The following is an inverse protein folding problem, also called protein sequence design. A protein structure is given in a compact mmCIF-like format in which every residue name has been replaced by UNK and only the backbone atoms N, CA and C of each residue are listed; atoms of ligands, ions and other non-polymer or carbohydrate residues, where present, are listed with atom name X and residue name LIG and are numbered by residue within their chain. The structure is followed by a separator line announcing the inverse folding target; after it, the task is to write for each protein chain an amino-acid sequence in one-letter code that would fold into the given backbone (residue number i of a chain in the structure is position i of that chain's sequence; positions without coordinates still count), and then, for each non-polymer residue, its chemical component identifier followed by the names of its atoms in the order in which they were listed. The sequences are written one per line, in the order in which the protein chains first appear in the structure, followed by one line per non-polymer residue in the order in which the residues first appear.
data_IF_330007106679
#
_entry.id   IF_330007106679
#
_cell.length_a   1.000
_cell.length_b   1.000
_cell.length_c   1.000
_cell.angle_alpha   90.00
_cell.angle_beta   90.00
_cell.angle_gamma   90.00
#
_symmetry.space_group_name_H-M   'P 1'
#
loop_
_entity.id
_entity.type
_entity.pdbx_description
1 polymer ?
#
# COMPACT_ATOMS: atom_id res chain seq x y z
N UNK A 1 -3.87 4.36 12.23
CA UNK A 1 -2.53 4.67 11.94
C UNK A 1 -2.41 5.59 10.65
N UNK A 2 -2.29 5.18 9.69
CA UNK A 2 -2.06 6.10 8.05
C UNK A 2 -2.98 7.21 7.96
N UNK A 3 -5.12 6.50 8.14
CA UNK A 3 -5.76 7.34 8.21
C UNK A 3 -5.49 8.87 8.66
N UNK A 4 -5.37 8.58 10.12
CA UNK A 4 -5.09 8.94 11.75
C UNK A 4 -4.01 10.32 11.43
N UNK A 5 -3.07 9.68 10.74
CA UNK A 5 -1.99 10.35 10.61
C UNK A 5 -2.61 11.44 9.14
N UNK A 6 -3.15 11.47 8.46
CA UNK A 6 -3.57 11.68 7.25
C UNK A 6 -4.49 13.45 8.01
N UNK A 7 -5.58 12.74 8.71
CA UNK A 7 -6.53 13.55 9.52
C UNK A 7 -5.41 14.69 10.13
N UNK A 8 -5.03 14.33 10.56
CA UNK A 8 -3.41 15.27 11.75
C UNK A 8 -3.17 16.17 10.74
N UNK A 9 -2.24 15.92 9.52
CA UNK A 9 -1.86 16.55 8.77
C UNK A 9 -2.68 17.72 8.02
N UNK A 10 -3.98 17.45 8.10
CA UNK A 10 -5.27 18.22 7.75
C UNK A 10 -5.90 18.98 8.65
N UNK A 11 -5.40 19.02 10.02
CA UNK A 11 -5.78 19.53 11.48
C UNK A 11 -7.22 18.91 11.53
N UNK A 12 -7.46 18.26 11.59
CA UNK A 12 -8.41 17.46 11.79
C UNK A 12 -8.34 16.23 13.25
N UNK A 13 -8.84 16.40 14.24
CA UNK A 13 -7.99 15.29 15.06
C UNK A 13 -9.12 14.44 15.57
N UNK A 14 -8.49 12.79 15.55
CA UNK A 14 -9.24 11.81 15.32
C UNK A 14 -9.81 11.73 16.50
N UNK A 15 -9.74 12.30 17.76
CA UNK A 15 -10.58 11.89 18.86
C UNK A 15 -12.09 12.78 19.13
N UNK A 16 -11.64 13.81 18.51
CA UNK A 16 -12.99 14.58 19.20
C UNK A 16 -13.98 15.69 17.49
N UNK A 17 -13.45 14.90 16.42
CA UNK A 17 -14.07 15.97 15.37
C UNK A 17 -14.76 14.75 14.66
N UNK A 18 -13.94 13.15 14.58
CA UNK A 18 -15.13 11.91 14.38
C UNK A 18 -14.99 10.79 15.25
N UNK A 19 -16.23 9.86 15.04
CA UNK A 19 -15.59 8.50 15.40
C UNK A 19 -15.08 7.42 14.67
N UNK A 20 -13.82 6.77 14.83
CA UNK A 20 -13.49 5.68 14.01
C UNK A 20 -13.09 4.43 14.31
N UNK A 21 -13.91 3.75 13.44
CA UNK A 21 -14.34 2.51 14.28
C UNK A 21 -13.07 1.74 13.61
N UNK A 22 -12.85 0.90 15.25
CA UNK A 22 -11.78 0.20 14.59
C UNK A 22 -11.47 -1.21 14.89
N UNK A 23 -12.68 -1.78 15.71
CA UNK A 23 -13.10 -3.09 16.45
C UNK A 23 -13.79 -3.51 15.91
N UNK A 24 -14.14 -3.61 13.71
CA UNK A 24 -14.29 -4.63 13.20
C UNK A 24 -13.07 -5.21 12.15
N UNK A 25 -13.21 -6.57 12.12
CA UNK A 25 -12.23 -7.34 11.20
C UNK A 25 -11.96 -6.76 9.95
N UNK A 26 -10.83 -6.51 9.22
CA UNK A 26 -10.64 -5.60 8.30
C UNK A 26 -11.02 -6.76 6.60
N UNK A 27 -11.65 -8.11 6.71
CA UNK A 27 -12.04 -8.71 6.08
C UNK A 27 -13.81 -8.54 6.21
N UNK A 28 -14.21 -7.70 7.08
CA UNK A 28 -15.65 -7.82 6.82
C UNK A 28 -16.10 -6.04 6.74
N UNK A 29 -15.24 -5.40 6.61
CA UNK A 29 -15.12 -3.47 7.15
C UNK A 29 -16.32 -3.46 5.29
N UNK A 30 -16.39 -3.90 4.25
CA UNK A 30 -17.32 -3.66 3.04
C UNK A 30 -18.66 -3.64 3.32
N UNK A 31 -18.69 -5.01 3.95
CA UNK A 31 -20.35 -5.42 4.69
C UNK A 31 -20.60 -4.74 5.25
N UNK A 32 -19.88 -4.18 6.71
CA UNK A 32 -20.29 -3.44 7.38
C UNK A 32 -20.10 -2.06 7.23
N UNK A 33 -19.92 -1.32 6.14
CA UNK A 33 -20.51 -0.39 5.82
C UNK A 33 -21.50 -0.43 4.52
N UNK A 34 -21.80 -1.27 3.72
CA UNK A 34 -22.71 -1.55 2.96
C UNK A 34 -24.21 -1.42 4.29
N UNK A 35 -24.05 -2.14 5.45
CA UNK A 35 -25.04 -1.91 6.01
C UNK A 35 -25.08 -1.34 6.70
N UNK A 36 -24.47 -0.12 6.43
CA UNK A 36 -24.77 1.47 7.34
C UNK A 36 -24.22 1.90 8.44
N UNK A 37 -23.01 1.17 8.95
CA UNK A 37 -22.21 0.87 10.02
C UNK A 37 -21.01 2.19 10.38
N UNK A 38 -20.92 2.84 9.08
CA UNK A 38 -20.40 4.02 9.26
C UNK A 38 -20.79 5.15 8.09
N UNK A 39 -20.42 6.14 7.59
CA UNK A 39 -20.26 7.27 6.38
C UNK A 39 -19.57 6.95 5.41
N UNK A 40 -18.34 6.54 6.12
CA UNK A 40 -17.01 6.37 4.94
C UNK A 40 -16.03 4.64 5.37
N UNK A 41 -15.66 4.02 4.61
CA UNK A 41 -14.84 2.82 4.96
C UNK A 41 -13.84 3.33 4.23
N UNK A 42 -12.65 2.88 4.92
CA UNK A 42 -11.09 2.74 3.91
C UNK A 42 -10.80 0.91 3.67
N UNK A 43 -10.45 1.14 2.38
CA UNK A 43 -11.15 -0.33 2.01
C UNK A 43 -9.67 -0.26 0.94
N UNK A 44 -8.92 -1.67 0.40
CA UNK A 44 -8.53 -2.02 -0.28
C UNK A 44 -9.04 -2.73 -1.86
N UNK A 45 -8.75 -3.07 -2.47
CA UNK A 45 -9.19 -3.72 -3.51
C UNK A 45 -9.10 -5.22 -3.16
N UNK A 46 -9.90 -5.80 -3.67
CA UNK A 46 -11.25 -5.68 -4.78
C UNK A 46 -12.50 -4.98 -3.93
N UNK A 47 -12.31 -4.87 -2.55
CA UNK A 47 -13.26 -4.42 -2.61
C UNK A 47 -14.06 -3.13 -2.23
N UNK A 48 -13.29 -2.42 -2.88
CA UNK A 48 -13.77 -1.13 -2.80
C UNK A 48 -14.45 -0.91 -4.39
N UNK A 49 -13.90 -1.46 -5.27
CA UNK A 49 -14.25 -2.23 -6.81
C UNK A 49 -15.55 -2.87 -6.46
N UNK A 50 -15.86 -3.77 -5.49
CA UNK A 50 -16.94 -4.03 -5.59
C UNK A 50 -18.38 -3.65 -4.79
N UNK A 51 -18.29 -2.29 -3.85
CA UNK A 51 -18.74 -1.35 -3.41
C UNK A 51 -19.13 -0.51 -4.39
N UNK A 52 -18.81 0.19 -5.46
CA UNK A 52 -19.24 0.87 -6.63
C UNK A 52 -20.14 0.05 -7.59
N UNK A 53 -19.13 -1.09 -7.81
CA UNK A 53 -19.94 -2.16 -9.28
C UNK A 53 -21.32 -2.57 -8.03
N UNK A 54 -21.82 -2.47 -6.84
CA UNK A 54 -22.72 -2.99 -6.50
C UNK A 54 -23.86 -1.34 -5.81
N UNK A 55 -23.27 -0.24 -6.18
CA UNK A 55 -24.07 0.82 -6.36
C UNK A 55 -24.20 1.00 -5.02
N UNK A 56 -23.90 0.83 -3.71
CA UNK A 56 -23.57 0.68 -2.40
C UNK A 56 -22.57 2.12 -1.69
N UNK A 57 -22.32 2.55 -2.83
CA UNK A 57 -20.53 3.93 -2.54
C UNK A 57 -20.17 3.60 -3.46
N UNK A 58 -18.70 4.82 -3.25
CA UNK A 58 -18.10 5.46 -4.46
C UNK A 58 -16.53 5.64 -4.32
N UNK A 59 -15.57 5.08 -4.35
CA UNK A 59 -14.23 6.14 -4.07
C UNK A 59 -14.17 7.38 -4.31
N UNK A 60 -13.52 8.32 -3.52
CA UNK A 60 -13.97 9.52 -3.12
C UNK A 60 -12.13 10.14 -3.01
N UNK A 61 -11.42 9.38 -2.30
CA UNK A 61 -9.97 9.92 -2.06
C UNK A 61 -9.18 8.69 -2.05
N UNK A 62 -7.66 9.07 -2.04
CA UNK A 62 -6.84 7.88 -1.73
C UNK A 62 -5.73 8.23 -0.63
N UNK A 63 -5.75 7.36 0.39
CA UNK A 63 -4.95 7.66 1.26
C UNK A 63 -3.16 7.45 0.73
N UNK A 64 -3.44 6.86 -0.06
CA UNK A 64 -2.09 6.60 -0.59
C UNK A 64 -1.55 7.74 -1.25
N UNK A 65 -2.19 8.78 -1.74
CA UNK A 65 -1.80 9.99 -2.57
C UNK A 65 -1.50 11.13 -1.25
N UNK A 66 -2.46 10.60 -0.12
CA UNK A 66 -2.35 12.19 0.63
C UNK A 66 -1.44 11.51 2.05
N UNK A 67 -1.44 10.55 1.86
CA UNK A 67 -0.06 10.08 3.02
C UNK A 67 1.33 10.43 2.62
N UNK A 68 1.68 10.64 0.94
CA UNK A 68 2.81 10.55 0.68
C UNK A 68 3.44 9.00 0.52
N UNK A 69 4.75 9.06 0.28
CA UNK A 69 5.30 7.44 -0.51
C UNK A 69 5.73 6.80 0.57
N UNK A 70 4.47 6.31 1.70
CA UNK A 70 4.69 5.08 1.84
C UNK A 70 5.57 3.77 1.65
N UNK A 71 6.48 2.93 2.62
CA UNK A 71 6.72 2.01 2.55
C UNK A 71 5.49 0.88 2.73
N UNK A 72 4.55 0.76 1.68
CA UNK A 72 3.54 -0.46 1.89
C UNK A 72 4.26 -1.95 2.09
N UNK A 73 4.98 -2.05 0.54
CA UNK A 73 5.67 -3.11 0.31
C UNK A 73 7.10 -3.24 0.64
N UNK A 74 7.52 -4.02 2.10
CA UNK A 74 8.97 -4.12 1.92
C UNK A 74 9.62 -5.42 1.87
N UNK A 75 10.62 -6.36 1.51
CA UNK A 75 10.93 -7.29 1.69
C UNK A 75 12.05 -7.60 2.76
N UNK A 76 12.15 -8.08 3.62
CA UNK A 76 13.37 -8.48 4.85
C UNK A 76 13.82 -10.05 4.49
N UNK A 77 15.02 -9.85 4.71
CA UNK A 77 15.84 -11.28 4.88
C UNK A 77 16.79 -10.98 5.93
N UNK A 78 17.55 -12.01 6.45
CA UNK A 78 18.39 -12.00 7.69
C UNK A 78 19.68 -11.72 7.14
N UNK A 79 19.92 -10.94 7.83
CA UNK A 79 21.52 -10.25 7.49
C UNK A 79 22.36 -10.94 7.26
N UNK A 80 22.03 -12.91 8.18
CA UNK A 80 23.10 -13.23 7.91
C UNK A 80 23.31 -13.70 6.32
N UNK A 81 21.57 -14.26 6.14
CA UNK A 81 20.84 -14.89 4.93
C UNK A 81 21.55 -14.17 3.53
N UNK A 82 22.21 -12.46 3.74
CA UNK A 82 22.16 -11.81 2.96
C UNK A 82 23.48 -11.73 2.17
N UNK A 83 24.34 -12.10 3.67
CA UNK A 83 26.08 -12.10 3.53
C UNK A 83 26.94 -13.49 2.49
N UNK A 84 25.44 -14.95 3.46
CA UNK A 84 26.01 -16.23 2.83
C UNK A 84 25.23 -16.36 1.21
N UNK A 85 24.33 -15.55 0.74
CA UNK A 85 23.56 -15.69 -0.48
C UNK A 85 23.58 -14.38 -1.26
N UNK A 86 24.37 -13.85 -1.11
CA UNK A 86 23.84 -12.35 -2.11
C UNK A 86 23.83 -12.24 -3.86
N UNK A 87 24.14 -13.32 -4.01
CA UNK A 87 23.65 -13.68 -5.81
C UNK A 87 22.14 -13.67 -5.86
N UNK A 88 21.45 -14.38 -4.68
CA UNK A 88 19.84 -14.49 -4.66
C UNK A 88 19.15 -13.53 -4.47
N UNK A 89 19.72 -12.27 -3.68
CA UNK A 89 19.33 -11.61 -3.07
C UNK A 89 19.33 -10.64 -4.27
N UNK A 90 20.38 -10.42 -4.94
CA UNK A 90 20.20 -9.70 -5.87
C UNK A 90 19.80 -10.19 -7.28
N UNK A 91 19.13 -11.35 -7.80
CA UNK A 91 18.53 -12.14 -8.48
C UNK A 91 16.97 -11.61 -7.77
N UNK A 92 16.61 -11.70 -6.74
CA UNK A 92 15.62 -11.65 -6.27
C UNK A 92 14.80 -9.98 -6.59
N UNK A 93 15.83 -8.98 -5.79
CA UNK A 93 15.74 -7.48 -6.45
C UNK A 93 15.68 -7.34 -8.01
N UNK A 94 16.58 -7.81 -8.71
CA UNK A 94 16.50 -7.84 -10.21
C UNK A 94 14.93 -7.97 -10.70
N UNK A 95 14.53 -9.15 -10.07
CA UNK A 95 13.47 -9.79 -10.39
C UNK A 95 12.22 -8.97 -10.58
N UNK A 96 12.08 -8.17 -9.29
CA UNK A 96 11.18 -7.37 -8.95
C UNK A 96 11.41 -5.85 -9.54
N UNK A 97 12.53 -5.56 -9.82
CA UNK A 97 13.07 -4.31 -10.62
C UNK A 97 12.23 -4.40 -11.95
N UNK A 98 12.34 -5.63 -12.35
CA UNK A 98 11.90 -5.99 -14.40
C UNK A 98 10.58 -6.31 -14.14
N UNK A 99 9.55 -6.21 -12.85
CA UNK A 99 8.28 -6.46 -12.38
C UNK A 99 7.77 -4.54 -12.93
N UNK A 100 8.86 -3.86 -11.46
CA UNK A 100 8.21 -2.50 -11.72
C UNK A 100 8.79 -1.46 -12.96
N UNK A 101 9.73 -1.74 -14.05
CA UNK A 101 9.91 -1.59 -15.19
C UNK A 101 8.65 -1.62 -15.95
N UNK A 102 7.81 -2.96 -15.86
CA UNK A 102 7.06 -3.61 -16.67
C UNK A 102 5.94 -2.83 -16.20
N UNK A 103 5.21 -2.66 -14.86
CA UNK A 103 3.85 -1.92 -14.29
C UNK A 103 4.22 -0.81 -14.64
N UNK A 104 5.25 0.42 -14.77
CA UNK A 104 5.56 1.33 -15.27
C UNK A 104 5.84 1.86 -16.89
N UNK A 105 6.09 0.67 -17.48
CA UNK A 105 5.80 0.79 -19.14
C UNK A 105 4.65 0.59 -19.59
N UNK A 106 3.74 -0.30 -19.16
CA UNK A 106 2.29 -0.81 -19.98
C UNK A 106 1.67 -0.63 -19.53
N UNK A 107 0.38 -0.40 -20.01
CA UNK A 107 -0.94 0.12 -20.10
C UNK A 107 -1.60 -0.92 -18.83
N UNK A 108 -2.20 -0.31 -18.27
CA UNK A 108 -3.71 -0.87 -16.84
C UNK A 108 -4.03 -2.54 -17.72
N UNK A 109 -4.77 -2.31 -19.02
CA UNK A 109 -5.12 -3.59 -19.47
C UNK A 109 -4.11 -4.51 -19.87
N UNK A 110 -3.09 -4.31 -20.24
CA UNK A 110 -1.69 -5.16 -20.58
C UNK A 110 -1.16 -5.75 -19.36
N UNK A 111 -0.92 -4.84 -17.94
CA UNK A 111 -0.52 -5.22 -16.52
C UNK A 111 -1.78 -6.25 -16.22
N UNK A 112 -3.02 -6.06 -16.34
CA UNK A 112 -4.11 -6.80 -15.74
C UNK A 112 -4.33 -8.21 -16.38
N UNK A 113 -3.95 -8.26 -17.63
CA UNK A 113 -3.69 -9.65 -18.57
C UNK A 113 -2.72 -10.31 -17.94
N UNK A 114 -1.59 -10.20 -17.72
CA UNK A 114 -0.25 -10.83 -16.97
C UNK A 114 -0.83 -11.06 -15.84
N UNK A 115 -1.09 -10.41 -14.81
CA UNK A 115 -1.61 -11.06 -13.63
C UNK A 115 -2.63 -12.31 -13.27
N UNK A 116 -3.58 -11.67 -14.33
CA UNK A 116 -5.12 -12.37 -14.87
C UNK A 116 -5.15 -14.08 -13.68
N UNK A 117 -4.09 -14.79 -14.21
CA UNK A 117 -3.82 -15.89 -13.95
C UNK A 117 -4.01 -16.04 -11.99
N UNK A 118 -3.39 -15.41 -11.98
CA UNK A 118 -3.36 -14.76 -9.99
C UNK A 118 -4.21 -14.83 -9.55
N UNK A 119 -5.60 -14.27 -10.19
CA UNK A 119 -6.91 -13.93 -9.75
C UNK A 119 -8.42 -14.34 -10.72
N UNK A 120 -7.81 -15.97 -10.58
CA UNK A 120 -8.83 -16.31 -11.31
C UNK A 120 -10.76 -16.24 -10.99
N UNK A 121 -10.95 -15.76 -9.68
CA UNK A 121 -12.30 -15.08 -9.30
C UNK A 121 -12.27 -13.87 -9.39
N UNK A 122 -11.61 -12.86 -10.26
CA UNK A 122 -12.16 -11.83 -10.13
C UNK A 122 -12.03 -11.25 -12.06
N UNK A 123 -13.36 -10.70 -12.52
CA UNK A 123 -13.08 -10.94 -13.65
C UNK A 123 -12.25 -9.44 -14.36
N UNK A 124 -11.74 -10.13 -15.76
CA UNK A 124 -10.83 -8.64 -16.27
C UNK A 124 -11.26 -7.81 -16.54
N UNK A 125 -12.38 -6.71 -16.47
CA UNK A 125 -13.48 -5.95 -16.34
C UNK A 125 -12.68 -5.11 -15.32
N UNK A 126 -13.37 -6.10 -14.30
CA UNK A 126 -12.34 -5.60 -12.67
C UNK A 126 -11.13 -5.24 -12.45
N UNK A 127 -10.67 -6.51 -12.96
CA UNK A 127 -9.20 -6.64 -12.60
C UNK A 127 -8.44 -5.13 -13.16
N UNK A 128 -8.96 -4.91 -14.69
CA UNK A 128 -8.42 -3.97 -15.48
C UNK A 128 -8.70 -2.66 -14.31
N UNK A 129 -9.99 -2.92 -14.28
CA UNK A 129 -10.30 -0.91 -12.97
C UNK A 129 -9.37 -1.13 -11.76
N UNK A 130 -9.03 -1.95 -11.19
CA UNK A 130 -8.50 -2.16 -10.12
C UNK A 130 -7.11 -1.55 -10.39
N UNK A 131 -6.60 -2.25 -11.37
CA UNK A 131 -5.28 -2.06 -12.01
C UNK A 131 -5.14 -0.39 -12.73
N UNK A 132 -5.88 0.26 -12.85
CA UNK A 132 -5.98 1.12 -13.91
C UNK A 132 -6.08 2.01 -12.32
N UNK A 133 -6.63 2.64 -11.46
CA UNK A 133 -6.15 2.73 -10.08
C UNK A 133 -5.35 3.21 -9.63
N UNK A 134 -4.67 1.72 -9.33
CA UNK A 134 -3.03 1.75 -8.69
C UNK A 134 -2.81 2.53 -9.61
N UNK A 135 -2.20 2.23 -10.83
CA UNK A 135 -1.75 3.15 -11.58
C UNK A 135 -1.78 4.41 -12.17
N UNK A 136 -2.82 5.08 -12.24
CA UNK A 136 -3.12 6.41 -12.07
C UNK A 136 -3.26 7.38 -10.68
N UNK A 137 -2.86 6.54 -9.63
CA UNK A 137 -2.74 7.01 -8.24
C UNK A 137 -1.20 7.01 -7.81
N UNK A 138 0.14 6.72 -9.29
CA UNK A 138 1.44 6.34 -8.71
C UNK A 138 1.83 5.45 -7.30
N UNK A 139 0.97 4.36 -7.72
CA UNK A 139 1.33 3.68 -6.58
C UNK A 139 2.71 2.88 -6.76
N UNK A 140 3.13 2.52 -7.89
CA UNK A 140 3.91 1.64 -7.81
C UNK A 140 5.34 2.31 -8.02
N UNK A 141 6.33 2.24 -7.54
CA UNK A 141 7.80 3.03 -7.37
C UNK A 141 8.36 2.29 -9.07
N UNK A 142 8.96 3.50 -9.15
CA UNK A 142 10.15 3.29 -10.16
C UNK A 142 11.45 2.33 -10.13
N UNK A 143 11.38 2.32 -8.94
CA UNK A 143 13.13 1.80 -8.60
C UNK A 143 12.97 0.70 -7.28
N UNK A 144 13.56 -0.03 -6.89
CA UNK A 144 13.88 -1.00 -5.86
C UNK A 144 14.43 0.05 -4.34
N UNK A 145 14.67 0.67 -4.45
CA UNK A 145 15.03 1.64 -3.75
C UNK A 145 13.91 2.26 -2.53
N UNK A 146 14.25 1.36 -1.62
CA UNK A 146 13.67 2.13 -0.03
C UNK A 146 14.36 3.20 0.65
N UNK A 147 13.64 4.37 0.31
CA UNK A 147 14.64 5.59 0.43
C UNK A 147 14.94 6.28 2.25
N UNK A 148 15.30 6.51 2.52
CA UNK A 148 15.84 7.04 4.16
C UNK A 148 14.03 8.20 4.19
N UNK A 149 13.85 8.97 3.18
CA UNK A 149 12.67 9.61 3.56
C UNK A 149 11.53 8.87 3.38
N UNK A 150 10.99 8.23 2.86
CA UNK A 150 9.87 7.13 3.01
C UNK A 150 10.17 6.05 4.81
N UNK A 151 11.41 5.83 4.62
CA UNK A 151 11.73 5.19 5.91
C UNK A 151 11.75 6.13 7.35
N UNK A 152 11.91 7.30 6.87
CA UNK A 152 11.48 8.60 8.06
C UNK A 152 9.82 8.92 7.95
N UNK A 153 9.64 8.69 7.08
CA UNK A 153 7.43 9.06 6.93
C UNK A 153 6.88 8.12 7.72
N UNK A 154 7.38 6.50 7.67
CA UNK A 154 7.39 5.56 8.27
C UNK A 154 7.14 5.61 9.23
N UNK A 155 8.27 5.91 10.19
CA UNK A 155 8.41 6.32 11.49
C UNK A 155 7.62 7.56 11.83
N UNK A 156 7.31 8.26 11.12
CA UNK A 156 6.56 9.89 11.91
C UNK A 156 5.41 9.06 12.26
N UNK A 157 4.47 7.97 11.01
CA UNK A 157 3.77 7.97 11.20
C UNK A 157 3.42 6.63 12.38
N UNK A 158 4.17 6.04 13.00
CA UNK A 158 4.39 5.17 13.78
C UNK A 158 4.28 5.91 15.40
N UNK A 159 4.79 6.77 15.28
CA UNK A 159 5.97 7.39 16.63
C UNK A 159 4.16 8.28 16.77
N UNK A 160 3.88 9.11 15.91
CA UNK A 160 1.91 9.66 15.96
C UNK A 160 1.01 8.68 16.45
N UNK A 161 1.49 7.33 16.28
CA UNK A 161 0.56 6.43 16.25
C UNK A 161 0.45 6.00 17.78
N UNK A 162 1.93 6.29 18.24
CA UNK A 162 2.27 5.75 19.51
C UNK A 162 2.42 4.00 19.75
N UNK A 163 2.96 4.00 18.43
CA UNK A 163 3.46 2.04 18.40
C UNK A 163 4.88 2.22 18.22
N UNK A 164 5.49 3.30 17.77
CA UNK A 164 6.94 3.27 17.88
C UNK A 164 7.59 3.80 19.26
N UNK A 165 8.40 2.69 19.91
CA UNK A 165 9.13 3.02 21.38
C UNK A 165 10.18 4.27 21.08
N UNK A 166 10.96 4.21 20.29
CA UNK A 166 12.40 4.60 19.38
C UNK A 166 12.76 4.16 18.42
N UNK A 167 12.97 5.32 17.60
CA UNK A 167 13.56 5.80 16.30
C UNK A 167 14.64 4.69 15.81
N UNK A 168 14.91 4.18 14.86
CA UNK A 168 15.65 3.50 14.51
C UNK A 168 16.47 4.05 13.73
N UNK A 169 18.04 3.77 13.50
CA UNK A 169 18.93 4.14 11.93
C UNK A 169 18.29 4.01 11.03
N UNK A 170 18.08 4.37 9.63
CA UNK A 170 18.12 4.11 8.39
C UNK A 170 19.21 2.49 7.91
N UNK A 171 20.33 2.86 8.46
CA UNK A 171 21.80 2.41 7.77
C UNK A 171 21.64 0.73 8.66
N UNK A 172 20.79 0.78 9.80
CA UNK A 172 20.51 -0.55 10.85
C UNK A 172 19.57 -1.63 10.12
N UNK A 173 18.56 -0.78 9.69
CA UNK A 173 17.41 -1.93 8.67
C UNK A 173 17.35 -1.91 7.14
N UNK A 174 17.45 -0.90 7.07
CA UNK A 174 17.78 -0.86 5.33
C UNK A 174 19.08 -1.13 4.30
N UNK A 175 19.05 -1.69 3.46
CA UNK A 175 20.30 -1.96 2.76
C UNK A 175 20.01 -1.83 1.16
N UNK A 176 20.85 -0.88 0.41
CA UNK A 176 20.33 -0.48 -0.93
C UNK A 176 21.26 -0.60 -1.78
N UNK A 177 22.11 -1.92 -1.50
CA UNK A 177 23.29 -2.53 -2.08
C UNK A 177 22.37 -3.24 -3.41
N UNK A 178 21.48 -3.76 -2.69
CA UNK A 178 21.17 -4.98 -3.96
C UNK A 178 20.02 -4.16 -5.16
N UNK A 179 19.36 -2.80 -4.80
CA UNK A 179 18.85 -2.10 -6.01
C UNK A 179 19.59 -0.81 -6.44
N UNK A 180 20.76 -0.94 -6.34
CA UNK A 180 22.02 -0.35 -7.17
C UNK A 180 22.64 -0.82 -8.70
#
# INVERSE_FOLDING_TARGET
MVFEYILKMNGIDPTTDLTIIQNIDFGVTAEAFVGGTGDYTVEFEPHATGIEKDGSGYVIASLGVDSGYVPYTCFSALGSYMKEHPEIIQSFTRGIQKGLDYVNSHSSEEIAKVIQPQFEETDDDTLKTIVERYHSQDTWKTDTIFTEEAFELLQNILEEAGVLEQRVDYDALVTTQFSK
#
